data_IF_374530695377
#
_entry.id   IF_374530695377
#
_cell.length_a   1.000
_cell.length_b   1.000
_cell.length_c   1.000
_cell.angle_alpha   90.00
_cell.angle_beta   90.00
_cell.angle_gamma   90.00
#
_symmetry.space_group_name_H-M   'P 1'
#
loop_
_entity.id
_entity.type
_entity.pdbx_description
1 polymer ?
#
# COMPACT_ATOMS: atom_id res chain seq x y z
N UNK A 1 -28.53 -29.10 -7.50
CA UNK A 1 -28.58 -28.63 -8.65
C UNK A 1 -27.57 -27.20 -8.56
N UNK A 2 -26.12 -27.73 -9.03
CA UNK A 2 -25.28 -26.61 -9.36
C UNK A 2 -25.58 -25.37 -10.54
N UNK A 3 -25.85 -24.33 -10.26
CA UNK A 3 -26.16 -23.20 -10.75
C UNK A 3 -25.08 -22.96 -11.91
N UNK A 4 -25.30 -24.14 -12.95
CA UNK A 4 -24.00 -24.16 -14.19
C UNK A 4 -23.78 -23.28 -15.41
N UNK A 5 -24.37 -22.07 -14.99
CA UNK A 5 -24.38 -20.92 -16.00
C UNK A 5 -24.50 -19.69 -15.18
N UNK A 6 -24.09 -19.47 -14.28
CA UNK A 6 -23.75 -18.01 -13.82
C UNK A 6 -22.31 -17.52 -14.19
N UNK A 7 -22.29 -16.33 -15.20
CA UNK A 7 -20.86 -15.71 -15.61
C UNK A 7 -20.23 -15.21 -14.13
N UNK A 8 -19.06 -15.25 -13.69
CA UNK A 8 -18.37 -14.75 -12.52
C UNK A 8 -17.35 -13.72 -13.48
N UNK A 9 -18.13 -12.56 -13.36
CA UNK A 9 -17.69 -11.22 -14.12
C UNK A 9 -17.33 -10.29 -12.84
N UNK A 10 -16.35 -9.89 -12.30
CA UNK A 10 -15.72 -9.06 -11.71
C UNK A 10 -15.62 -7.63 -11.97
N UNK A 11 -16.29 -6.42 -11.56
CA UNK A 11 -15.54 -5.34 -11.34
C UNK A 11 -14.62 -4.28 -10.12
N UNK A 12 -13.32 -4.21 -10.27
CA UNK A 12 -12.56 -3.52 -9.49
C UNK A 12 -12.96 -1.85 -9.64
N UNK A 13 -13.22 -0.87 -8.33
CA UNK A 13 -13.59 0.33 -8.88
C UNK A 13 -12.36 0.92 -7.69
N UNK A 14 -11.53 1.67 -8.24
CA UNK A 14 -10.52 2.50 -7.70
C UNK A 14 -11.15 4.21 -7.98
N UNK A 15 -10.51 5.23 -7.28
CA UNK A 15 -10.39 6.75 -7.62
C UNK A 15 -9.59 6.99 -8.84
N UNK A 16 -8.38 6.81 -8.74
CA UNK A 16 -7.18 6.52 -9.88
C UNK A 16 -6.90 4.91 -10.44
N UNK A 17 -5.85 5.51 -11.00
CA UNK A 17 -5.10 4.22 -11.44
C UNK A 17 -3.66 4.62 -11.83
N UNK A 18 -3.49 5.76 -11.07
CA UNK A 18 -2.01 6.20 -10.64
C UNK A 18 -1.19 5.80 -9.77
N UNK A 19 -0.19 6.02 -9.64
CA UNK A 19 0.98 5.98 -8.88
C UNK A 19 0.53 5.88 -6.96
N UNK A 20 0.44 4.09 -6.44
CA UNK A 20 -0.19 4.64 -5.54
C UNK A 20 -0.36 3.04 -4.88
N UNK A 21 -0.69 2.55 -3.70
CA UNK A 21 -0.46 1.44 -3.38
C UNK A 21 -1.48 0.89 -3.02
N UNK A 22 -2.75 1.46 -3.18
CA UNK A 22 -4.14 1.11 -3.38
C UNK A 22 -4.40 0.69 -4.78
N UNK A 23 -4.19 1.65 -5.66
CA UNK A 23 -4.12 1.25 -7.26
C UNK A 23 -3.30 0.08 -7.89
N UNK A 24 -2.03 0.18 -7.03
CA UNK A 24 -1.10 -1.28 -7.14
C UNK A 24 -2.06 -2.59 -6.69
N UNK A 25 -2.63 -2.66 -5.61
CA UNK A 25 -3.16 -3.97 -5.20
C UNK A 25 -3.84 -4.00 -6.48
N UNK A 26 -4.93 -3.08 -6.81
CA UNK A 26 -6.01 -3.57 -7.90
C UNK A 26 -5.58 -3.66 -8.80
N UNK A 27 -3.90 -3.06 -9.81
CA UNK A 27 -3.57 -3.85 -10.52
C UNK A 27 -3.38 -5.15 -10.49
N UNK A 28 -2.56 -5.59 -9.47
CA UNK A 28 -2.46 -6.54 -8.94
C UNK A 28 -3.23 -7.86 -9.05
N UNK A 29 -4.00 -7.63 -8.45
CA UNK A 29 -5.73 -8.96 -8.16
C UNK A 29 -6.32 -8.89 -9.40
N UNK A 30 -6.75 -7.16 -10.44
CA UNK A 30 -7.18 -7.32 -11.40
C UNK A 30 -6.43 -8.06 -12.50
N UNK A 31 -4.79 -8.67 -12.70
CA UNK A 31 -3.77 -9.38 -13.61
C UNK A 31 -3.78 -10.36 -13.09
N UNK A 32 -3.56 -10.66 -12.03
CA UNK A 32 -2.62 -11.91 -11.55
C UNK A 32 -4.15 -12.88 -10.89
N UNK A 33 -4.91 -12.37 -10.90
CA UNK A 33 -6.52 -13.56 -10.51
C UNK A 33 -7.46 -13.34 -11.92
N UNK A 34 -6.99 -12.58 -12.81
CA UNK A 34 -7.89 -12.69 -14.22
C UNK A 34 -8.64 -14.29 -14.08
N UNK A 35 -7.69 -15.30 -14.03
CA UNK A 35 -8.13 -16.92 -14.21
C UNK A 35 -9.06 -17.25 -13.59
N UNK A 36 -9.98 -16.65 -12.80
CA UNK A 36 -10.76 -16.75 -11.54
C UNK A 36 -11.79 -16.32 -11.70
N UNK A 37 -12.18 -15.36 -13.26
CA UNK A 37 -13.37 -14.77 -13.25
C UNK A 37 -13.60 -15.20 -15.04
N UNK A 38 -14.28 -15.13 -16.07
CA UNK A 38 -15.14 -14.99 -16.91
C UNK A 38 -14.27 -13.86 -17.63
N UNK A 39 -14.49 -12.68 -16.79
CA UNK A 39 -14.20 -10.97 -17.45
C UNK A 39 -13.64 -10.40 -16.09
N UNK A 40 -12.83 -9.62 -16.15
CA UNK A 40 -12.40 -8.41 -15.34
C UNK A 40 -12.22 -7.44 -16.08
N UNK A 41 -12.69 -6.58 -14.78
CA UNK A 41 -12.51 -5.00 -15.83
C UNK A 41 -12.48 -4.36 -14.33
N UNK A 42 -12.13 -2.89 -14.57
CA UNK A 42 -11.68 -1.73 -13.87
C UNK A 42 -12.38 -0.50 -14.08
N UNK A 43 -12.98 0.24 -12.87
CA UNK A 43 -13.34 1.72 -13.25
C UNK A 43 -12.38 2.42 -12.10
N UNK A 44 -12.29 3.66 -13.18
CA UNK A 44 -11.34 5.02 -12.01
C UNK A 44 -11.28 5.79 -13.05
N UNK A 45 -11.18 7.10 -12.65
CA UNK A 45 -10.29 8.24 -13.54
C UNK A 45 -9.45 8.27 -14.69
N UNK A 46 -8.99 7.17 -14.47
CA UNK A 46 -7.61 7.00 -15.50
C UNK A 46 -6.70 6.99 -14.66
N UNK A 47 -5.23 6.76 -15.07
CA UNK A 47 -4.08 7.11 -14.75
C UNK A 47 -2.85 6.14 -15.50
N UNK A 48 -2.17 6.05 -14.91
CA UNK A 48 -0.54 5.66 -15.62
C UNK A 48 -1.00 3.98 -15.59
N UNK A 49 -1.75 3.24 -14.76
CA UNK A 49 -1.63 1.88 -15.44
C UNK A 49 -3.06 1.49 -16.11
N UNK A 50 -3.42 2.36 -16.84
CA UNK A 50 -4.95 1.61 -18.30
C UNK A 50 -3.90 1.24 -18.75
N UNK A 51 -2.91 1.43 -19.57
CA UNK A 51 -2.02 0.55 -20.86
C UNK A 51 -1.68 -0.91 -20.27
N UNK A 52 -1.36 -0.47 -18.97
CA UNK A 52 -0.76 -2.36 -18.43
C UNK A 52 -2.03 -3.01 -18.38
N UNK A 53 -3.44 -2.05 -17.85
CA UNK A 53 -4.23 -3.18 -17.92
C UNK A 53 -4.81 -3.72 -19.09
N UNK A 54 -4.47 -2.81 -20.47
CA UNK A 54 -5.07 -2.90 -21.24
C UNK A 54 -4.17 -4.19 -22.00
N UNK A 55 -3.20 -4.28 -21.75
CA UNK A 55 -1.91 -5.14 -21.87
C UNK A 55 -2.01 -6.55 -21.45
N UNK A 56 -2.78 -6.62 -20.19
CA UNK A 56 -3.08 -7.94 -19.74
C UNK A 56 -4.55 -7.97 -19.88
N UNK A 57 -5.15 -7.13 -21.09
CA UNK A 57 -6.91 -7.89 -21.74
C UNK A 57 -7.51 -7.75 -20.54
N UNK A 58 -7.36 -6.64 -19.46
CA UNK A 58 -8.29 -5.98 -18.56
C UNK A 58 -9.32 -5.13 -19.21
N UNK A 59 -10.29 -4.56 -19.13
CA UNK A 59 -11.11 -3.74 -19.46
C UNK A 59 -11.21 -2.76 -18.25
N UNK A 60 -10.77 -1.33 -18.59
CA UNK A 60 -11.10 -0.35 -18.05
C UNK A 60 -11.88 0.25 -18.31
N UNK A 61 -12.84 0.81 -17.50
CA UNK A 61 -13.74 1.45 -17.86
C UNK A 61 -13.54 3.04 -17.16
N UNK A 62 -13.93 4.59 -17.72
CA UNK A 62 -13.36 5.49 -17.71
C UNK A 62 -14.89 6.35 -17.12
N UNK A 63 -14.31 6.12 -15.47
CA UNK A 63 -15.78 7.40 -14.62
C UNK A 63 -15.25 8.51 -14.11
N UNK A 64 -16.49 9.36 -14.13
CA UNK A 64 -15.81 10.62 -12.59
C UNK A 64 -15.67 10.28 -11.69
N UNK A 65 -14.65 11.40 -11.00
CA UNK A 65 -14.24 11.14 -9.68
C UNK A 65 -15.66 11.18 -8.49
N UNK A 66 -14.98 10.02 -8.27
CA UNK A 66 -15.70 9.56 -7.43
C UNK A 66 -15.95 9.93 -5.99
N UNK A 67 -15.20 11.38 -5.46
CA UNK A 67 -15.23 11.66 -4.96
C UNK A 67 -15.81 13.40 -4.84
N UNK A 68 -16.23 13.48 -5.79
CA UNK A 68 -17.15 14.65 -6.46
C UNK A 68 -18.52 14.83 -5.20
N UNK A 69 -18.15 16.13 -4.70
CA UNK A 69 -19.60 16.66 -4.07
C UNK A 69 -20.96 16.41 -5.01
N UNK A 70 -20.47 17.24 -6.65
CA UNK A 70 -21.81 17.44 -7.15
C UNK A 70 -22.90 16.52 -7.26
N UNK A 71 -24.57 16.98 -7.25
CA UNK A 71 -25.36 16.31 -7.17
C UNK A 71 -25.77 15.76 -8.39
N UNK A 72 -25.52 16.12 -9.51
CA UNK A 72 -25.65 15.82 -10.71
C UNK A 72 -23.89 15.41 -11.21
N UNK A 73 -23.23 15.12 -10.54
CA UNK A 73 -22.04 14.14 -10.77
C UNK A 73 -21.97 13.36 -10.07
N UNK A 74 -22.70 12.79 -9.30
CA UNK A 74 -22.82 11.62 -8.27
C UNK A 74 -24.19 11.18 -9.06
N UNK A 75 -25.38 11.19 -9.39
CA UNK A 75 -26.12 10.69 -10.47
C UNK A 75 -25.80 10.42 -11.20
N UNK A 76 -24.88 11.20 -12.69
CA UNK A 76 -23.96 10.71 -13.69
C UNK A 76 -23.38 9.28 -13.17
N UNK A 77 -22.54 9.74 -12.19
CA UNK A 77 -21.80 8.29 -11.55
C UNK A 77 -22.72 7.09 -11.46
N UNK A 78 -23.71 7.20 -10.46
CA UNK A 78 -24.34 6.16 -10.65
C UNK A 78 -25.10 5.48 -11.47
N UNK A 79 -25.43 6.37 -12.09
CA UNK A 79 -25.96 5.82 -13.82
C UNK A 79 -24.54 5.02 -14.93
N UNK A 80 -23.23 5.57 -14.66
CA UNK A 80 -22.31 5.36 -15.24
C UNK A 80 -21.96 2.97 -14.87
N UNK A 81 -21.68 3.48 -13.62
CA UNK A 81 -21.52 2.14 -12.53
C UNK A 81 -22.64 1.26 -13.18
N UNK A 82 -23.73 1.73 -12.88
CA UNK A 82 -24.86 0.63 -12.99
C UNK A 82 -25.26 0.05 -14.92
N UNK A 83 -24.98 1.38 -15.79
CA UNK A 83 -24.49 0.39 -17.01
C UNK A 83 -23.36 -0.40 -17.22
N UNK A 84 -22.02 -0.10 -16.68
CA UNK A 84 -21.18 -1.08 -17.10
C UNK A 84 -21.52 -2.45 -16.03
N UNK A 85 -22.18 -2.50 -14.59
CA UNK A 85 -22.67 -3.66 -14.16
C UNK A 85 -23.28 -4.32 -15.40
N UNK A 86 -24.91 -3.92 -15.79
CA UNK A 86 -25.75 -4.68 -16.57
C UNK A 86 -24.75 -4.87 -17.82
N UNK A 87 -24.27 -3.68 -18.55
CA UNK A 87 -23.60 -4.45 -20.13
C UNK A 87 -22.85 -5.71 -19.77
N UNK A 88 -21.67 -5.73 -18.96
CA UNK A 88 -20.92 -7.08 -18.82
C UNK A 88 -21.01 -7.77 -17.52
N UNK A 89 -22.61 -8.01 -17.27
CA UNK A 89 -22.66 -8.87 -16.85
C UNK A 89 -21.95 -9.09 -14.95
N UNK A 90 -21.84 -8.38 -14.75
CA UNK A 90 -21.28 -8.18 -13.23
C UNK A 90 -21.99 -8.57 -12.12
N UNK A 91 -21.30 -10.04 -11.46
CA UNK A 91 -21.64 -10.39 -10.11
C UNK A 91 -20.95 -10.00 -9.28
N UNK A 92 -19.64 -9.44 -9.38
CA UNK A 92 -19.14 -9.52 -8.14
C UNK A 92 -18.46 -8.05 -8.63
N UNK A 93 -18.50 -7.34 -7.24
CA UNK A 93 -17.72 -5.41 -6.97
C UNK A 93 -16.91 -5.46 -6.36
N UNK A 94 -15.76 -5.38 -6.70
CA UNK A 94 -14.82 -4.54 -5.32
C UNK A 94 -14.41 -3.70 -5.14
N UNK A 95 -14.84 -2.83 -4.22
CA UNK A 95 -14.32 -1.35 -4.37
C UNK A 95 -13.21 -1.26 -3.30
N UNK A 96 -12.26 -0.13 -3.46
CA UNK A 96 -10.87 0.32 -3.23
C UNK A 96 -11.18 1.30 -2.04
N UNK A 97 -12.17 2.06 -2.45
CA UNK A 97 -12.30 3.26 -2.12
C UNK A 97 -13.43 3.56 -0.95
N UNK A 98 -13.57 4.20 0.22
CA UNK A 98 -15.17 4.51 0.55
C UNK A 98 -16.47 5.12 -0.17
N UNK A 99 -16.06 6.29 -0.67
CA UNK A 99 -16.75 6.71 -1.86
C UNK A 99 -17.46 5.68 -2.73
N UNK A 100 -16.68 4.95 -3.55
CA UNK A 100 -17.09 3.80 -4.25
C UNK A 100 -18.20 2.90 -3.62
N UNK A 101 -17.62 2.16 -2.30
CA UNK A 101 -18.08 1.33 -1.40
C UNK A 101 -19.67 2.20 -1.37
N UNK A 102 -20.16 3.68 -0.72
CA UNK A 102 -21.62 3.80 -0.82
C UNK A 102 -22.17 3.85 -2.48
N UNK A 103 -21.54 4.03 -2.96
CA UNK A 103 -22.31 3.96 -4.53
C UNK A 103 -22.79 2.61 -4.73
N UNK A 104 -21.95 1.66 -4.59
CA UNK A 104 -22.44 0.31 -4.32
C UNK A 104 -23.05 -0.47 -3.45
N UNK A 105 -23.16 0.36 -2.37
CA UNK A 105 -24.21 0.16 -1.46
C UNK A 105 -25.72 0.87 -2.01
N UNK A 106 -26.22 2.16 -2.36
CA UNK A 106 -26.83 2.01 -3.25
C UNK A 106 -27.57 1.29 -4.47
N UNK A 107 -26.66 0.90 -5.04
CA UNK A 107 -27.08 0.17 -6.32
C UNK A 107 -27.53 -1.24 -6.16
N UNK A 108 -26.94 -1.91 -4.68
CA UNK A 108 -27.70 -2.92 -3.99
C UNK A 108 -29.21 -2.90 -3.96
N UNK A 109 -29.34 -1.79 -3.65
CA UNK A 109 -30.77 -1.87 -3.96
C UNK A 109 -31.98 -1.88 -4.64
N UNK A 110 -30.99 -1.98 -6.19
CA UNK A 110 -32.09 -1.84 -7.44
C UNK A 110 -31.22 -3.24 -7.74
N UNK A 111 -30.26 -3.73 -7.12
CA UNK A 111 -29.17 -4.86 -7.48
C UNK A 111 -28.78 -5.64 -6.79
N UNK A 112 -29.91 -6.71 -5.94
CA UNK A 112 -29.71 -7.12 -4.28
C UNK A 112 -28.65 -8.32 -4.27
N UNK A 113 -28.74 -9.03 -5.54
CA UNK A 113 -28.09 -10.28 -6.03
C UNK A 113 -26.21 -9.91 -6.19
N UNK A 114 -26.11 -8.58 -6.37
CA UNK A 114 -24.98 -7.93 -6.52
C UNK A 114 -23.46 -8.53 -5.02
N UNK A 115 -22.71 -9.13 -5.37
CA UNK A 115 -21.79 -9.10 -4.18
C UNK A 115 -21.08 -8.50 -3.89
N UNK A 116 -21.07 -7.46 -3.03
CA UNK A 116 -19.58 -6.47 -2.63
C UNK A 116 -18.54 -6.91 -1.92
N UNK A 117 -17.37 -6.85 -2.54
CA UNK A 117 -16.16 -6.75 -1.33
C UNK A 117 -15.71 -5.31 -1.82
N UNK A 118 -15.05 -4.90 -0.51
CA UNK A 118 -14.71 -3.61 -0.20
C UNK A 118 -13.48 -4.26 0.45
N UNK A 119 -11.95 -3.72 0.10
CA UNK A 119 -10.81 -3.83 0.70
C UNK A 119 -10.54 -2.51 1.52
N UNK A 120 -10.54 -1.88 3.06
CA UNK A 120 -10.13 -0.88 3.41
C UNK A 120 -8.55 -0.84 3.28
N UNK A 121 -7.81 0.03 2.62
CA UNK A 121 -6.51 0.62 2.96
C UNK A 121 -5.84 1.41 4.27
N UNK A 122 -6.98 2.13 4.91
CA UNK A 122 -6.52 2.93 5.47
C UNK A 122 -7.41 3.15 7.26
N UNK A 123 -6.74 3.38 7.79
CA UNK A 123 -7.79 4.13 9.11
C UNK A 123 -8.14 5.00 8.98
N UNK A 124 -9.65 5.33 9.11
CA UNK A 124 -10.44 6.32 8.98
C UNK A 124 -11.37 6.70 10.51
N UNK A 125 -11.51 8.07 10.71
CA UNK A 125 -11.77 8.47 12.11
C UNK A 125 -13.32 9.17 11.96
N UNK A 126 -13.38 9.52 10.55
CA UNK A 126 -14.14 10.61 9.78
C UNK A 126 -15.49 10.25 9.30
N UNK A 127 -16.58 10.57 9.38
CA UNK A 127 -17.78 9.82 8.78
C UNK A 127 -18.29 8.61 9.09
N UNK A 128 -18.05 8.19 10.14
CA UNK A 128 -17.97 6.82 10.47
C UNK A 128 -19.65 6.29 10.54
N UNK A 129 -20.70 6.59 10.59
CA UNK A 129 -21.95 6.65 10.21
C UNK A 129 -22.28 6.24 9.02
N UNK A 130 -22.00 7.38 7.96
CA UNK A 130 -21.44 7.31 6.45
C UNK A 130 -20.90 5.49 5.79
N UNK A 131 -19.72 5.80 6.46
CA UNK A 131 -19.10 4.45 6.49
C UNK A 131 -19.22 3.56 6.61
N UNK A 132 -19.91 3.13 8.03
CA UNK A 132 -21.03 1.75 8.50
C UNK A 132 -21.91 1.67 7.68
N UNK A 133 -22.93 2.19 7.00
CA UNK A 133 -23.98 2.82 6.00
C UNK A 133 -23.31 1.66 4.37
N UNK A 134 -22.02 2.29 4.12
CA UNK A 134 -21.37 1.86 2.82
C UNK A 134 -21.15 0.24 2.85
N UNK A 135 -20.74 0.32 4.14
CA UNK A 135 -20.14 -1.58 4.19
C UNK A 135 -21.30 -2.51 4.71
N UNK A 136 -22.47 -1.78 4.78
CA UNK A 136 -23.53 -3.01 4.99
C UNK A 136 -23.85 -3.94 4.03
N UNK A 137 -23.74 -4.82 4.88
CA UNK A 137 -23.76 -6.46 3.49
C UNK A 137 -22.97 -6.71 2.07
N UNK A 138 -21.45 -5.58 2.72
CA UNK A 138 -20.26 -5.97 1.99
C UNK A 138 -19.51 -6.82 2.92
N UNK A 139 -18.70 -7.67 2.13
CA UNK A 139 -17.31 -8.71 2.60
C UNK A 139 -16.27 -7.47 2.56
N UNK A 140 -16.21 -7.58 4.12
CA UNK A 140 -14.95 -6.75 4.47
C UNK A 140 -13.82 -6.85 4.49
N UNK A 141 -12.60 -6.45 3.87
CA UNK A 141 -11.40 -7.01 3.86
C UNK A 141 -10.18 -6.09 4.47
N UNK A 142 -9.72 -6.25 5.62
CA UNK A 142 -8.41 -5.05 5.78
C UNK A 142 -7.05 -5.21 5.50
N UNK A 143 -6.44 -4.32 5.10
CA UNK A 143 -4.86 -4.76 4.55
C UNK A 143 -3.75 -5.01 6.12
N UNK A 144 -4.28 -5.02 6.90
CA UNK A 144 -3.55 -5.30 8.40
C UNK A 144 -4.54 -5.15 9.68
N UNK A 145 -4.00 -5.56 10.89
CA UNK A 145 -4.91 -5.27 11.63
C UNK A 145 -4.89 -4.14 12.22
N UNK A 146 -4.07 -3.19 12.27
CA UNK A 146 -4.80 -1.85 12.81
C UNK A 146 -5.81 -1.38 11.86
N UNK A 147 -6.08 -1.69 10.68
CA UNK A 147 -7.27 -1.11 9.86
C UNK A 147 -8.41 -2.12 10.41
N UNK A 148 -8.35 -3.66 10.26
CA UNK A 148 -9.08 -4.24 10.77
C UNK A 148 -9.98 -4.18 12.62
N UNK A 149 -8.82 -4.00 12.55
CA UNK A 149 -9.55 -2.87 14.43
C UNK A 149 -10.22 -1.63 14.46
N UNK A 150 -10.18 -0.65 13.64
CA UNK A 150 -10.62 0.53 13.04
C UNK A 150 -11.83 0.14 12.38
N UNK A 151 -12.11 -1.03 11.99
CA UNK A 151 -13.33 -1.33 10.80
C UNK A 151 -14.39 -2.24 11.77
N UNK A 152 -14.22 -2.93 13.18
CA UNK A 152 -14.47 -3.21 13.90
C UNK A 152 -15.10 -2.19 15.16
N UNK A 153 -14.21 -1.89 15.94
CA UNK A 153 -14.36 -0.56 16.76
C UNK A 153 -14.83 0.46 16.57
N UNK A 154 -14.55 1.15 15.72
CA UNK A 154 -15.05 2.52 15.58
C UNK A 154 -15.88 2.75 14.29
N UNK A 155 -15.72 1.78 13.21
CA UNK A 155 -16.80 1.48 12.33
C UNK A 155 -17.96 0.57 12.58
N UNK A 156 -17.83 -0.29 12.94
CA UNK A 156 -18.95 -1.69 14.07
C UNK A 156 -18.99 -2.42 12.60
N UNK A 157 -18.03 -3.07 11.91
CA UNK A 157 -18.44 -4.00 11.09
C UNK A 157 -17.15 -5.00 11.39
N UNK A 158 -17.97 -6.24 12.27
CA UNK A 158 -17.96 -7.12 12.65
C UNK A 158 -17.13 -8.40 11.94
N UNK A 159 -17.78 -8.43 11.14
CA UNK A 159 -17.46 -9.59 9.91
C UNK A 159 -16.06 -8.80 8.81
N UNK A 160 -15.35 -8.53 9.59
CA UNK A 160 -14.13 -8.50 8.58
C UNK A 160 -13.10 -9.32 8.70
N UNK A 161 -12.26 -9.54 7.65
CA UNK A 161 -10.87 -10.83 7.59
C UNK A 161 -9.44 -9.39 7.56
N UNK A 162 -8.21 -10.27 7.79
CA UNK A 162 -6.98 -9.62 7.54
C UNK A 162 -6.45 -10.18 6.28
N UNK A 163 -6.26 -9.54 5.30
CA UNK A 163 -5.72 -9.93 4.22
C UNK A 163 -4.54 -8.91 4.18
N UNK A 164 -3.75 -8.88 4.23
CA UNK A 164 -2.12 -8.40 3.84
C UNK A 164 -1.50 -8.22 2.86
N UNK A 165 -1.46 -7.20 2.29
CA UNK A 165 -0.80 -6.76 1.29
C UNK A 165 0.34 -7.82 0.60
N UNK A 166 0.19 -7.90 -0.89
CA UNK A 166 1.97 -8.04 -1.11
C UNK A 166 2.45 -7.83 -1.72
N UNK A 167 3.89 -7.20 -2.06
CA UNK A 167 4.34 -7.11 -3.20
C UNK A 167 5.43 -7.52 -3.96
N UNK A 168 5.51 -6.87 -4.97
CA UNK A 168 6.32 -7.52 -6.44
C UNK A 168 7.23 -6.52 -6.81
N UNK A 169 8.59 -7.01 -5.90
CA UNK A 169 9.45 -6.57 -6.85
C UNK A 169 10.11 -7.51 -8.23
N UNK A 170 10.75 -6.87 -9.00
CA UNK A 170 11.57 -8.23 -10.03
C UNK A 170 12.81 -8.48 -8.98
N UNK A 171 12.60 -9.76 -8.97
CA UNK A 171 13.95 -10.22 -7.78
C UNK A 171 15.26 -10.03 -9.09
N UNK A 172 16.02 -9.23 -8.15
CA UNK A 172 17.63 -8.86 -8.35
C UNK A 172 19.33 -8.88 -7.69
N UNK A 173 19.68 -9.17 -7.74
CA UNK A 173 20.66 -8.55 -7.14
C UNK A 173 21.92 -7.82 -7.71
N UNK A 174 21.12 -7.35 -8.58
CA UNK A 174 21.81 -5.74 -8.83
C UNK A 174 21.84 -4.51 -8.27
N UNK A 175 22.83 -3.30 -8.23
CA UNK A 175 22.62 -2.22 -7.43
C UNK A 175 22.82 -1.24 -8.21
N UNK A 176 22.70 -0.06 -7.65
CA UNK A 176 22.80 1.22 -8.27
C UNK A 176 24.17 1.60 -7.72
N UNK A 177 24.57 1.95 -9.30
CA UNK A 177 25.84 2.70 -8.92
C UNK A 177 27.11 4.00 -7.91
N UNK A 178 25.58 4.53 -8.65
CA UNK A 178 25.50 6.14 -7.75
C UNK A 178 25.45 5.99 -6.05
N UNK A 179 24.68 4.80 -5.40
CA UNK A 179 24.22 4.52 -4.07
C UNK A 179 25.79 3.28 -3.78
N UNK A 180 26.26 2.83 -4.82
CA UNK A 180 27.45 2.02 -3.83
C UNK A 180 28.55 2.43 -4.34
N UNK A 181 29.11 3.35 -4.91
CA UNK A 181 30.18 4.33 -4.63
C UNK A 181 30.17 5.38 -3.39
N UNK A 182 29.09 5.76 -2.55
CA UNK A 182 29.76 5.79 -1.39
C UNK A 182 30.35 4.50 -0.31
N UNK A 183 31.49 4.67 -0.06
CA UNK A 183 32.18 4.45 0.59
C UNK A 183 31.47 3.92 2.33
N UNK A 184 30.69 4.98 3.05
CA UNK A 184 30.23 4.53 3.78
C UNK A 184 28.90 3.56 4.18
N UNK A 185 28.40 3.99 4.99
CA UNK A 185 26.78 3.44 5.56
C UNK A 185 25.85 4.02 4.73
N UNK A 186 24.94 3.08 3.75
CA UNK A 186 24.12 3.78 2.82
C UNK A 186 22.83 3.21 3.26
N UNK A 187 22.13 4.33 3.94
CA UNK A 187 20.70 4.42 4.38
C UNK A 187 19.85 4.71 3.39
N UNK A 188 18.60 3.73 3.57
CA UNK A 188 18.17 4.07 2.11
C UNK A 188 16.44 4.57 2.90
N UNK A 189 15.69 5.22 2.62
CA UNK A 189 14.62 5.78 2.80
C UNK A 189 13.40 6.40 1.19
N UNK A 190 12.73 5.02 1.04
CA UNK A 190 11.55 5.04 0.10
C UNK A 190 10.07 5.68 0.66
N UNK A 191 10.17 6.62 0.16
CA UNK A 191 8.97 7.29 0.18
C UNK A 191 8.35 8.89 -0.64
N UNK A 192 6.99 8.66 -0.39
CA UNK A 192 6.58 9.79 -1.46
C UNK A 192 7.07 11.27 -0.06
N UNK A 193 7.24 11.91 -1.37
CA UNK A 193 7.76 13.64 -0.51
C UNK A 193 6.26 14.42 -0.17
N UNK A 194 5.38 13.73 1.20
CA UNK A 194 4.55 13.90 1.68
C UNK A 194 4.75 14.33 3.07
N UNK A 195 3.57 14.93 3.85
CA UNK A 195 3.63 15.11 5.33
C UNK A 195 3.74 14.02 5.91
N UNK A 196 2.83 13.03 5.65
CA UNK A 196 2.43 12.04 5.44
C UNK A 196 3.91 11.10 6.63
N UNK A 197 4.97 11.05 5.45
CA UNK A 197 5.99 10.25 5.33
C UNK A 197 7.29 10.91 6.25
N UNK A 198 6.55 12.22 6.94
CA UNK A 198 7.52 12.47 8.35
C UNK A 198 9.05 12.79 7.89
N UNK A 199 9.41 13.14 6.73
CA UNK A 199 10.76 13.41 6.55
C UNK A 199 11.39 14.42 7.23
N UNK A 200 11.13 15.23 7.73
CA UNK A 200 11.00 16.64 8.38
C UNK A 200 11.76 15.80 9.53
N UNK A 201 11.62 15.02 10.82
CA UNK A 201 11.86 14.30 11.65
C UNK A 201 13.44 13.62 11.14
N UNK A 202 13.12 13.05 9.77
CA UNK A 202 14.27 12.11 9.44
C UNK A 202 15.56 13.04 9.19
N UNK A 203 15.34 14.49 8.20
CA UNK A 203 16.43 15.26 8.39
C UNK A 203 16.69 15.62 9.81
N UNK A 204 15.58 16.15 10.71
CA UNK A 204 16.20 16.62 12.21
C UNK A 204 17.16 15.67 12.48
N UNK A 205 16.83 14.00 12.84
CA UNK A 205 17.58 13.09 13.52
C UNK A 205 18.72 12.60 12.53
N UNK A 206 18.83 13.31 11.32
CA UNK A 206 20.26 13.21 10.62
C UNK A 206 21.10 14.53 11.27
N UNK A 207 21.05 15.07 11.63
CA UNK A 207 21.72 15.99 11.92
C UNK A 207 21.81 15.76 13.27
N UNK A 208 21.66 15.06 14.38
CA UNK A 208 21.76 14.44 15.59
C UNK A 208 22.73 13.25 15.16
N UNK A 209 22.75 12.42 14.56
CA UNK A 209 23.72 11.52 14.14
C UNK A 209 25.07 12.01 15.04
N UNK A 210 25.80 10.65 15.41
CA UNK A 210 26.87 10.16 16.26
C UNK A 210 27.89 9.72 14.72
N UNK A 211 27.49 9.05 14.47
CA UNK A 211 28.47 8.31 13.50
C UNK A 211 28.42 9.23 12.07
N UNK A 212 29.87 9.38 11.45
CA UNK A 212 29.85 10.78 10.26
C UNK A 212 29.75 10.50 9.12
N UNK A 213 30.40 9.00 9.05
CA UNK A 213 30.59 7.96 7.88
C UNK A 213 29.32 7.51 7.41
N UNK A 214 28.25 8.03 7.36
CA UNK A 214 26.92 7.72 6.93
C UNK A 214 26.00 8.66 5.70
N UNK A 215 25.25 8.17 4.90
CA UNK A 215 24.52 8.88 3.86
C UNK A 215 23.28 8.41 3.69
N UNK A 216 22.18 9.40 4.27
CA UNK A 216 20.53 9.32 3.21
C UNK A 216 20.25 9.21 2.10
N UNK A 217 19.96 8.34 1.83
CA UNK A 217 19.53 8.29 -0.48
C UNK A 217 17.79 7.99 0.32
N UNK A 218 17.07 9.33 -0.47
CA UNK A 218 16.00 9.37 -0.65
C UNK A 218 15.18 9.18 -1.99
N UNK A 219 14.64 7.98 -1.83
CA UNK A 219 14.03 7.00 -3.22
C UNK A 219 12.53 7.94 -3.14
N UNK A 220 11.78 8.78 -4.32
CA UNK A 220 10.72 9.42 -4.57
C UNK A 220 10.75 10.88 -4.76
N UNK A 221 9.40 11.49 -5.00
CA UNK A 221 9.29 12.69 -5.28
C UNK A 221 7.56 12.85 -4.87
N UNK A 222 7.76 14.24 -4.54
CA UNK A 222 6.22 14.83 -4.12
C UNK A 222 6.39 15.97 -3.62
N UNK A 223 5.78 16.82 -3.05
CA UNK A 223 4.63 18.29 -3.25
C UNK A 223 5.80 18.81 -2.25
N UNK A 224 6.87 17.73 -0.96
CA UNK A 224 7.60 18.65 -0.20
C UNK A 224 9.19 18.33 -0.54
N UNK A 225 8.99 18.63 -1.82
CA UNK A 225 10.65 18.47 -2.48
C UNK A 225 11.04 19.79 -2.10
N UNK A 226 10.79 20.81 -2.84
CA UNK A 226 11.34 21.92 -1.97
C UNK A 226 11.65 22.09 -1.01
N UNK A 227 10.72 21.92 0.23
CA UNK A 227 10.85 21.83 1.43
C UNK A 227 12.05 21.36 2.16
N UNK A 228 11.94 20.44 1.88
CA UNK A 228 12.73 19.10 2.03
C UNK A 228 14.02 19.74 1.91
N UNK A 229 14.49 20.02 0.89
CA UNK A 229 16.03 20.57 -0.26
C UNK A 229 16.23 21.65 0.88
N UNK A 230 15.26 22.51 1.07
CA UNK A 230 15.63 24.03 1.81
C UNK A 230 16.18 23.50 3.44
N UNK A 231 15.73 22.57 3.63
CA UNK A 231 16.03 22.26 5.00
C UNK A 231 17.22 21.28 5.55
N UNK A 232 17.79 20.53 4.31
CA UNK A 232 19.20 19.64 4.19
C UNK A 232 20.24 20.59 4.26
N UNK A 233 19.71 21.99 3.69
CA UNK A 233 20.73 23.60 3.61
C UNK A 233 20.53 23.87 4.50
N UNK A 234 19.79 24.49 5.47
CA UNK A 234 19.51 25.25 6.91
C UNK A 234 20.36 23.61 7.69
N UNK A 235 19.99 22.86 7.86
CA UNK A 235 20.57 21.91 9.04
C UNK A 235 22.39 21.21 8.15
N UNK A 236 22.67 22.16 6.87
CA UNK A 236 24.24 21.59 6.90
C UNK A 236 24.08 20.26 6.36
N UNK A 237 23.48 19.26 5.59
CA UNK A 237 23.15 17.90 5.18
C UNK A 237 23.80 17.52 4.25
N UNK A 238 24.10 18.80 3.12
CA UNK A 238 24.59 18.32 1.82
C UNK A 238 24.92 17.29 1.50
N UNK A 239 26.28 16.98 2.21
CA UNK A 239 27.00 16.03 2.21
C UNK A 239 26.59 14.56 2.80
N UNK A 240 25.19 14.64 3.38
CA UNK A 240 25.03 13.43 4.16
C UNK A 240 23.89 12.99 3.49
N UNK A 241 22.76 13.38 2.78
CA UNK A 241 21.62 13.31 2.33
C UNK A 241 21.48 13.49 0.70
N UNK A 242 20.84 12.25 -0.17
CA UNK A 242 21.26 12.80 -1.67
C UNK A 242 19.58 12.27 -1.85
N UNK A 243 18.88 13.18 -2.62
CA UNK A 243 17.86 12.80 -3.02
C UNK A 243 17.61 12.21 -4.50
N UNK A 244 17.20 11.10 -4.66
CA UNK A 244 17.49 10.16 -5.80
C UNK A 244 16.56 10.64 -6.96
N UNK A 245 15.19 10.92 -6.16
CA UNK A 245 13.71 11.39 -7.45
C UNK A 245 12.91 9.94 -7.48
N UNK A 246 12.10 10.26 -8.37
CA UNK A 246 11.16 9.36 -8.61
C UNK A 246 12.12 8.00 -9.24
N UNK A 247 12.29 7.04 -9.09
CA UNK A 247 12.62 5.47 -9.72
C UNK A 247 11.79 4.49 -9.84
N UNK A 248 12.19 3.64 -11.22
CA UNK A 248 11.32 2.13 -11.08
C UNK A 248 12.09 1.62 -11.12
N UNK A 249 13.86 1.00 -10.57
CA UNK A 249 14.14 0.36 -9.98
C UNK A 249 14.69 0.52 -8.56
N UNK A 250 13.29 -0.11 -8.10
CA UNK A 250 13.40 -0.12 -6.51
C UNK A 250 14.06 -0.78 -5.81
N UNK A 251 13.75 -2.41 -6.31
CA UNK A 251 14.75 -3.45 -6.14
C UNK A 251 15.97 -3.00 -5.96
N UNK A 252 16.79 -2.97 -7.50
CA UNK A 252 18.08 -2.69 -6.98
C UNK A 252 18.11 -1.26 -5.93
N UNK A 253 17.96 -0.33 -5.76
CA UNK A 253 17.54 0.91 -4.97
C UNK A 253 18.24 -0.10 -3.19
N UNK A 254 17.13 -0.57 -2.99
CA UNK A 254 17.16 -1.44 -1.98
C UNK A 254 18.41 -2.80 -1.69
N UNK A 255 19.03 -2.98 -2.74
CA UNK A 255 19.99 -3.86 -1.88
C UNK A 255 21.54 -3.26 -2.09
N UNK A 256 20.99 -2.02 -2.39
CA UNK A 256 22.01 -1.01 -2.81
C UNK A 256 22.45 -0.38 -1.23
N UNK A 257 21.21 -0.57 -0.22
CA UNK A 257 21.48 0.28 0.90
C UNK A 257 21.84 -1.04 2.11
N UNK A 258 22.82 -0.27 2.89
CA UNK A 258 22.79 -1.28 4.48
C UNK A 258 21.42 -1.98 4.93
N UNK A 259 20.93 -0.67 5.51
CA UNK A 259 19.39 -0.88 6.13
C UNK A 259 18.37 0.50 5.64
N UNK A 260 17.32 0.43 5.93
CA UNK A 260 16.25 1.45 5.33
C UNK A 260 16.32 2.55 6.96
N UNK A 261 15.17 3.47 6.71
CA UNK A 261 14.22 3.98 7.90
C UNK A 261 12.90 4.29 7.18
N UNK A 262 12.10 4.13 7.99
CA UNK A 262 10.48 4.56 7.89
C UNK A 262 10.18 5.80 8.77
N UNK A 263 10.25 6.62 8.75
CA UNK A 263 9.26 8.26 9.73
C UNK A 263 8.24 8.58 9.49
N UNK A 264 7.39 7.49 9.11
CA UNK A 264 5.99 7.80 8.17
C UNK A 264 4.98 8.00 9.86
N UNK A 265 4.25 9.05 9.81
CA UNK A 265 3.45 9.28 11.02
C UNK A 265 1.87 8.56 10.95
N UNK A 266 1.61 8.33 10.12
CA UNK A 266 0.19 7.61 9.93
C UNK A 266 0.31 6.37 8.75
N UNK A 267 0.01 5.11 8.83
CA UNK A 267 -0.38 4.10 7.62
C UNK A 267 -1.44 3.19 7.77
N UNK A 268 -1.55 2.37 6.58
CA UNK A 268 -2.76 1.73 6.68
C UNK A 268 -2.36 0.25 6.77
N UNK A 269 -0.93 0.06 5.51
CA UNK A 269 0.20 -1.18 5.58
C UNK A 269 1.45 -0.33 4.99
N UNK A 270 2.37 -0.58 5.58
CA UNK A 270 3.29 0.64 4.64
C UNK A 270 4.30 -0.75 3.87
N UNK A 271 3.82 -0.61 2.49
CA UNK A 271 4.08 -1.72 1.50
C UNK A 271 5.82 -1.72 1.21
N UNK A 272 6.63 -0.32 1.50
CA UNK A 272 7.94 0.07 1.61
C UNK A 272 8.83 -0.74 2.61
N UNK A 273 8.02 -1.14 3.89
CA UNK A 273 8.45 -2.03 4.47
C UNK A 273 8.64 -3.71 4.16
N UNK A 274 7.49 -3.73 4.02
CA UNK A 274 6.99 -5.48 2.99
C UNK A 274 8.33 -5.49 2.17
N UNK A 275 8.42 -4.28 0.97
CA UNK A 275 10.01 -4.19 0.17
C UNK A 275 10.98 -4.41 0.61
N UNK A 276 11.29 -3.97 2.09
CA UNK A 276 12.41 -4.18 2.23
C UNK A 276 13.09 -5.20 2.92
N UNK A 277 11.90 -5.96 3.71
CA UNK A 277 11.82 -7.03 4.25
C UNK A 277 12.07 -8.40 3.04
N UNK A 278 11.29 -8.15 1.83
CA UNK A 278 11.36 -8.75 1.18
C UNK A 278 12.98 -9.03 0.43
N UNK A 279 14.10 -8.12 0.32
CA UNK A 279 14.93 -8.03 -0.09
C UNK A 279 15.59 -8.01 1.08
N UNK A 280 15.55 -8.68 1.99
CA UNK A 280 16.56 -9.24 3.41
C UNK A 280 17.00 -8.11 3.76
N UNK A 281 16.02 -7.03 3.93
CA UNK A 281 16.74 -5.88 4.79
C UNK A 281 15.98 -5.31 6.02
N UNK A 282 16.55 -4.98 7.03
CA UNK A 282 15.92 -4.40 8.18
C UNK A 282 16.29 -2.63 8.28
N UNK A 283 15.20 -2.31 9.31
CA UNK A 283 15.07 -1.07 9.08
C UNK A 283 14.63 -0.19 10.32
N UNK A 284 14.97 1.31 10.76
CA UNK A 284 14.39 2.01 11.64
C UNK A 284 12.81 2.18 11.20
N UNK A 285 12.10 2.06 12.36
CA UNK A 285 10.95 2.47 11.85
C UNK A 285 9.85 3.20 13.15
N UNK A 286 9.18 4.00 12.72
CA UNK A 286 8.00 4.71 13.40
C UNK A 286 7.07 3.66 14.30
N UNK A 287 6.95 3.95 15.23
CA UNK A 287 6.05 2.84 16.15
C UNK A 287 4.36 3.38 16.21
N UNK A 288 4.11 3.30 14.49
CA UNK A 288 2.59 3.62 14.49
C UNK A 288 1.81 2.43 14.04
N UNK A 289 0.62 2.23 14.19
CA UNK A 289 -0.31 1.44 13.28
C UNK A 289 -0.06 1.23 11.99
N UNK A 290 0.08 0.19 11.11
CA UNK A 290 0.40 0.01 10.06
C UNK A 290 1.78 -0.45 9.74
N UNK A 291 2.79 -0.12 10.51
CA UNK A 291 3.88 -0.45 10.49
C UNK A 291 4.47 -1.40 11.94
N UNK A 292 3.99 -1.10 13.20
CA UNK A 292 4.66 -2.06 14.16
C UNK A 292 3.30 -3.09 14.25
N UNK A 293 3.20 -3.33 13.02
CA UNK A 293 2.32 -5.16 12.53
C UNK A 293 3.54 -5.79 12.21
N UNK A 294 4.13 -4.79 11.37
CA UNK A 294 5.45 -5.46 10.33
C UNK A 294 6.81 -5.59 10.77
N UNK A 295 7.06 -4.35 11.45
CA UNK A 295 7.88 -4.16 12.31
C UNK A 295 8.43 -4.58 13.71
N UNK A 296 8.66 -5.43 13.94
CA UNK A 296 9.00 -5.84 15.49
C UNK A 296 10.38 -5.76 15.98
N UNK A 297 10.94 -6.19 17.43
CA UNK A 297 11.78 -6.32 17.86
C UNK A 297 13.01 -7.00 17.36
N UNK A 298 12.68 -8.21 16.50
CA UNK A 298 12.95 -8.78 16.16
C UNK A 298 13.60 -8.88 14.41
N UNK A 299 12.78 -8.22 13.99
CA UNK A 299 13.38 -8.02 12.47
C UNK A 299 13.79 -6.59 12.08
N UNK A 300 13.41 -5.30 12.90
CA UNK A 300 13.82 -4.24 13.03
C UNK A 300 13.86 -3.53 14.63
N UNK A 301 14.12 -2.23 14.37
CA UNK A 301 13.64 -1.27 15.52
C UNK A 301 12.61 -0.06 15.21
N UNK A 302 11.69 -0.30 16.54
CA UNK A 302 10.68 0.79 16.36
C UNK A 302 11.01 1.91 17.72
N UNK A 303 10.36 2.98 16.74
CA UNK A 303 11.04 4.08 17.76
C UNK A 303 9.49 4.95 18.07
N UNK A 304 9.41 6.28 18.62
CA UNK A 304 8.14 6.99 18.67
C UNK A 304 8.08 8.01 17.65
N UNK A 305 7.12 7.60 17.09
CA UNK A 305 7.10 8.83 15.72
C UNK A 305 6.94 10.80 16.35
N UNK A 306 7.79 11.36 15.24
CA UNK A 306 8.27 12.38 15.49
C UNK A 306 9.27 13.08 16.75
N UNK A 307 10.26 11.68 16.74
CA UNK A 307 11.17 11.43 17.90
C UNK A 307 12.22 11.42 16.84
N UNK A 308 12.84 12.65 16.52
CA UNK A 308 14.22 12.96 16.08
C UNK A 308 15.42 12.26 16.83
N UNK A 309 15.19 12.16 18.61
CA UNK A 309 16.41 11.96 19.24
C UNK A 309 16.43 10.47 18.97
N UNK A 310 15.36 9.55 19.49
CA UNK A 310 15.25 8.32 19.44
C UNK A 310 15.56 7.78 17.83
N UNK A 311 15.13 8.84 16.73
CA UNK A 311 15.39 7.58 15.72
C UNK A 311 16.87 8.02 15.25
N UNK A 312 17.63 9.09 15.65
CA UNK A 312 19.04 9.16 15.55
C UNK A 312 20.07 7.89 16.14
N UNK A 313 19.24 7.93 17.48
CA UNK A 313 19.60 6.60 18.49
C UNK A 313 19.40 5.40 17.79
N UNK A 314 18.60 5.44 16.94
CA UNK A 314 18.01 3.89 16.84
C UNK A 314 18.96 3.91 15.16
N UNK A 315 19.72 4.52 14.42
CA UNK A 315 20.08 4.61 13.36
C UNK A 315 21.66 4.82 13.46
N UNK A 316 22.09 5.42 14.33
CA UNK A 316 23.38 5.44 15.09
C UNK A 316 23.79 3.59 15.19
N UNK A 317 23.12 2.96 16.55
CA UNK A 317 22.83 1.45 16.49
C UNK A 317 23.27 0.54 15.52
N UNK A 318 22.56 0.92 14.65
CA UNK A 318 21.90 -0.03 12.87
C UNK A 318 23.59 0.20 12.48
N UNK A 319 23.99 1.51 12.32
CA UNK A 319 25.36 2.12 11.44
C UNK A 319 26.49 1.22 11.95
N UNK A 320 26.23 1.18 13.76
CA UNK A 320 27.77 0.66 14.07
C UNK A 320 27.81 -1.20 14.71
N UNK A 321 26.40 -1.36 14.33
CA UNK A 321 26.35 -3.09 14.32
C UNK A 321 26.07 -3.92 13.46
N UNK A 322 26.55 -3.92 12.46
CA UNK A 322 26.85 -5.39 11.59
C UNK A 322 26.06 -6.16 11.85
N UNK A 323 26.59 -6.73 12.88
CA UNK A 323 26.03 -8.22 13.52
C UNK A 323 24.70 -8.06 13.52
N UNK A 324 23.97 -6.70 14.33
CA UNK A 324 22.87 -6.59 14.77
C UNK A 324 21.66 -6.44 13.67
N UNK A 325 22.73 -5.85 12.42
CA UNK A 325 21.82 -5.76 11.23
C UNK A 325 21.73 -7.39 10.46
N UNK A 326 22.34 -7.63 10.10
CA UNK A 326 22.57 -9.05 9.55
C UNK A 326 21.41 -9.88 10.53
N UNK A 327 21.37 -9.98 11.37
CA UNK A 327 20.49 -10.98 12.07
C UNK A 327 19.01 -10.11 12.01
N UNK A 328 18.72 -9.00 12.16
CA UNK A 328 17.52 -8.72 11.90
C UNK A 328 17.35 -8.75 10.52
N UNK A 329 17.73 -8.49 9.61
CA UNK A 329 17.47 -9.39 8.34
C UNK A 329 17.19 -9.93 8.14
N UNK A 330 17.52 -11.40 8.19
CA UNK A 330 17.25 -12.58 8.43
C UNK A 330 16.40 -13.05 8.80
N UNK A 331 15.89 -12.00 9.81
CA UNK A 331 14.25 -12.39 10.48
C UNK A 331 13.18 -11.78 9.72
N UNK A 332 13.26 -10.58 9.04
CA UNK A 332 12.84 -9.87 8.42
C UNK A 332 12.84 -10.44 7.13
N UNK A 333 13.62 -11.31 6.37
CA UNK A 333 13.06 -11.33 5.17
C UNK A 333 12.57 -13.11 5.92
N UNK A 334 12.51 -13.97 6.75
CA UNK A 334 11.40 -15.24 6.88
C UNK A 334 10.15 -14.22 7.66
N UNK A 335 9.75 -13.51 8.21
CA UNK A 335 8.81 -12.52 8.58
C UNK A 335 7.76 -12.30 7.22
N UNK A 336 8.71 -11.51 5.84
CA UNK A 336 8.14 -11.34 4.51
C UNK A 336 7.42 -13.10 4.22
N UNK A 337 8.51 -13.94 4.22
CA UNK A 337 7.85 -15.10 3.52
C UNK A 337 6.56 -15.75 3.62
N UNK A 338 6.64 -15.70 5.16
CA UNK A 338 5.73 -16.17 5.88
C UNK A 338 4.47 -16.05 6.59
N UNK A 339 4.46 -14.60 6.31
CA UNK A 339 3.03 -13.77 6.61
C UNK A 339 3.09 -12.16 4.95
N UNK A 340 3.65 -12.10 4.39
CA UNK A 340 3.43 -10.68 3.15
C UNK A 340 3.85 -11.00 1.72
N UNK A 341 4.20 -12.79 1.48
CA UNK A 341 4.25 -12.92 0.66
C UNK A 341 3.72 -13.04 0.31
N UNK A 342 3.87 -12.21 -1.96
CA UNK A 342 3.27 -12.37 -2.84
C UNK A 342 1.92 -13.74 -3.31
N UNK A 343 2.77 -14.71 -3.23
CA UNK A 343 1.62 -15.89 -3.60
C UNK A 343 0.79 -16.32 -2.23
N UNK A 344 1.28 -16.08 -1.21
CA UNK A 344 0.10 -16.18 -0.09
C UNK A 344 -1.21 -14.68 -0.12
N UNK A 345 -0.25 -13.76 -0.64
CA UNK A 345 -1.66 -12.74 -0.48
C UNK A 345 -2.65 -12.74 -1.34
N UNK A 346 -1.97 -13.68 -3.06
CA UNK A 346 -2.92 -14.10 -3.97
C UNK A 346 -3.45 -14.97 -3.56
N UNK A 347 -3.25 -16.24 -2.58
CA UNK A 347 -3.84 -17.37 -2.54
C UNK A 347 -5.09 -17.06 -1.38
N UNK A 348 -4.58 -15.72 -0.27
CA UNK A 348 -5.78 -15.55 0.10
C UNK A 348 -6.76 -15.04 -0.12
N UNK A 349 -6.62 -13.98 -1.01
CA UNK A 349 -7.75 -13.65 -2.61
C UNK A 349 -8.63 -14.19 -3.15
N UNK A 350 -7.86 -15.14 -3.59
CA UNK A 350 -8.40 -16.30 -4.16
C UNK A 350 -9.40 -17.38 -3.17
N UNK A 351 -9.10 -17.68 -2.81
CA UNK A 351 -9.76 -18.24 -1.26
C UNK A 351 -10.87 -17.78 -0.96
N UNK A 352 -11.09 -16.20 -0.77
CA UNK A 352 -12.13 -15.19 -0.81
C UNK A 352 -13.13 -14.97 -1.99
N UNK A 353 -12.87 -15.48 -3.31
CA UNK A 353 -13.53 -15.01 -4.06
C UNK A 353 -14.03 -16.49 -4.71
N UNK A 354 -13.66 -17.56 -4.14
CA UNK A 354 -13.87 -18.73 -4.68
C UNK A 354 -15.34 -19.29 -3.49
N UNK A 355 -14.91 -18.56 -2.28
CA UNK A 355 -16.12 -18.73 -0.85
C UNK A 355 -17.26 -18.00 -1.58
N UNK A 356 -17.29 -16.75 -2.74
CA UNK A 356 -18.15 -15.57 -2.22
C UNK A 356 -18.62 -16.64 -3.97
N UNK A 357 -18.16 -17.25 -4.93
CA UNK A 357 -18.61 -17.78 -5.92
C UNK A 357 -19.90 -18.95 -5.56
N UNK A 358 -19.08 -19.51 -4.13
CA UNK A 358 -20.24 -20.65 -3.61
C UNK A 358 -19.27 -21.96 -3.92
N UNK A 359 -17.96 -21.73 -4.40
CA UNK A 359 -17.17 -23.02 -4.87
C UNK A 359 -16.31 -23.48 -3.52
N UNK A 360 -16.79 -24.60 -3.04
CA UNK A 360 -16.20 -25.21 -2.11
C UNK A 360 -14.67 -25.50 -2.40
N UNK A 361 -13.79 -25.14 -1.05
CA UNK A 361 -12.47 -26.13 -1.20
C UNK A 361 -12.00 -27.44 -1.45
#
# INVERSE_FOLDING_TARGET
MKNENRKNNILHISRTMDIGGAERIVFLLSSDLKDEFDSVHVASTGGLWENELSAKGIQHHKILDIDSKSPLTVLKLLTSIRQIIKKNDITIVHTHHRMAAFYIRLLKLVHPKLIHVYTAHNVFKDKLPLYRFALTNAKSVAVGEAVNKNLKEDVGITDSRVIYNGVVLKETDDQVDEIISYGGIKLGCIARLSEQKGLTYLLDAMSLLTVKDIRLFIVGDGELRNELENKVKELHLQDSVTFLGYRKDIAECINSFDFLVSSSLFEGLALNVIEAFMNAKTMVASDIPGINEVVTKENGILVPAKDPVALASAIDKLATDATLRQKLAIQAKKDYENKFSYPLFLENYRALYRELKGESK
#
